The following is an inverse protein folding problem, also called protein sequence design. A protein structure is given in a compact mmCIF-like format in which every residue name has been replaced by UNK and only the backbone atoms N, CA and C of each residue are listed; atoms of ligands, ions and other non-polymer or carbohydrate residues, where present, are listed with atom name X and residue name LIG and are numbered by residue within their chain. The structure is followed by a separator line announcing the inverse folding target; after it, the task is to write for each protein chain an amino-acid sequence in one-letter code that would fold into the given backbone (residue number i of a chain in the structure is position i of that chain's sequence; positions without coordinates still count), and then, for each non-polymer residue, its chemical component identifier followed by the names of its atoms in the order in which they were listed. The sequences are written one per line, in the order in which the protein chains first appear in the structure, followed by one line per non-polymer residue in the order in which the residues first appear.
data_IF_173178641463
#
_entry.id   IF_173178641463
#
_cell.length_a   1.000
_cell.length_b   1.000
_cell.length_c   1.000
_cell.angle_alpha   90.00
_cell.angle_beta   90.00
_cell.angle_gamma   90.00
#
_symmetry.space_group_name_H-M   'P 1'
#
loop_
_entity.id
_entity.type
_entity.pdbx_description
1 polymer ?
#
# COMPACT_ATOMS: atom_id res chain seq x y z
N UNK A 1 -0.99 -1.89 -19.52
CA UNK A 1 -2.08 -2.66 -17.96
C UNK A 1 -1.11 -3.18 -17.11
N UNK A 2 -1.13 -2.83 -16.27
CA UNK A 2 0.00 -3.38 -15.19
C UNK A 2 -0.56 -4.84 -14.77
N UNK A 3 0.07 -5.81 -14.43
CA UNK A 3 -0.60 -7.48 -14.57
C UNK A 3 0.49 -7.91 -13.75
N UNK A 4 0.92 -6.95 -12.50
CA UNK A 4 1.18 -8.11 -11.22
C UNK A 4 0.22 -7.48 -9.81
N UNK A 5 -0.47 -8.43 -9.47
CA UNK A 5 -1.03 -8.52 -8.01
C UNK A 5 -0.05 -8.61 -6.99
N UNK A 6 1.31 -9.04 -7.25
CA UNK A 6 1.91 -9.02 -6.02
C UNK A 6 1.95 -8.01 -4.80
N UNK A 7 1.84 -6.47 -5.09
CA UNK A 7 1.91 -5.56 -4.36
C UNK A 7 0.60 -5.58 -3.38
N UNK A 8 -0.11 -5.50 -4.21
CA UNK A 8 -1.85 -5.67 -3.49
C UNK A 8 -1.67 -6.91 -2.43
N UNK A 9 -1.42 -7.97 -2.86
CA UNK A 9 -1.20 -9.47 -2.27
C UNK A 9 -0.54 -9.46 -1.09
N UNK A 10 0.84 -8.67 -1.92
CA UNK A 10 1.64 -8.48 -0.03
C UNK A 10 1.10 -7.66 0.82
N UNK A 11 0.43 -6.31 0.41
CA UNK A 11 -0.14 -5.83 1.17
C UNK A 11 -1.74 -6.48 1.89
N UNK A 12 -2.48 -7.48 1.26
CA UNK A 12 -3.66 -7.79 2.04
C UNK A 12 -3.06 -8.86 2.70
N UNK A 13 -1.67 -9.25 2.65
CA UNK A 13 -0.68 -10.24 3.42
C UNK A 13 -0.10 -9.93 4.85
N UNK A 14 -0.02 -8.58 4.68
CA UNK A 14 0.44 -8.06 6.05
C UNK A 14 -1.02 -7.41 6.58
N UNK A 15 -2.06 -6.99 6.02
CA UNK A 15 -2.96 -6.85 6.96
C UNK A 15 -3.51 -7.61 7.45
N UNK A 16 -3.60 -9.09 6.92
CA UNK A 16 -4.13 -10.45 7.85
C UNK A 16 -3.07 -10.39 8.79
N UNK A 17 -2.02 -10.65 8.82
CA UNK A 17 -1.03 -11.37 9.55
C UNK A 17 -1.08 -10.03 10.58
N UNK A 18 -1.54 -8.79 10.64
CA UNK A 18 -1.64 -7.79 11.67
C UNK A 18 -2.71 -7.74 12.65
N UNK A 19 -3.70 -7.90 11.39
CA UNK A 19 -5.35 -8.36 12.42
C UNK A 19 -5.51 -9.59 12.98
N UNK A 20 -4.88 -10.58 12.59
CA UNK A 20 -5.00 -12.15 13.07
C UNK A 20 -4.33 -12.37 14.65
N UNK A 21 -2.98 -11.37 14.88
CA UNK A 21 -2.50 -11.43 16.50
C UNK A 21 -3.60 -10.72 17.30
N UNK A 22 -4.21 -10.17 16.83
CA UNK A 22 -5.03 -9.26 17.72
C UNK A 22 -6.99 -10.18 18.21
N UNK A 23 -6.84 -11.25 17.16
CA UNK A 23 -8.19 -11.98 17.27
C UNK A 23 -9.74 -11.51 17.43
N UNK A 24 -9.43 -10.00 18.45
CA UNK A 24 -10.82 -9.44 18.38
C UNK A 24 -10.99 -8.03 18.33
N UNK A 25 -11.72 -7.51 18.05
CA UNK A 25 -11.38 -5.97 18.33
C UNK A 25 -12.53 -5.51 19.39
N UNK A 26 -12.50 -4.26 20.48
CA UNK A 26 -13.59 -3.98 20.89
C UNK A 26 -14.60 -2.78 20.45
N UNK A 27 -13.95 -2.43 19.53
CA UNK A 27 -14.92 -1.40 18.06
C UNK A 27 -14.38 -1.18 16.98
N UNK A 28 -15.28 -1.23 15.76
CA UNK A 28 -14.59 -0.89 14.60
C UNK A 28 -13.43 0.14 14.60
N UNK A 29 -13.49 0.95 15.22
CA UNK A 29 -12.33 2.15 15.00
C UNK A 29 -11.25 1.43 15.53
N UNK A 30 -10.81 0.87 16.48
CA UNK A 30 -10.04 0.20 16.95
C UNK A 30 -9.44 -0.64 15.92
N UNK A 31 -10.19 -1.31 15.02
CA UNK A 31 -9.92 -2.19 13.94
C UNK A 31 -9.16 -1.73 12.98
N UNK A 32 -9.77 -0.05 12.49
CA UNK A 32 -9.20 0.76 11.76
C UNK A 32 -7.88 1.79 12.00
N UNK A 33 -7.75 2.27 13.28
CA UNK A 33 -6.42 2.58 13.84
C UNK A 33 -5.58 1.68 13.83
N UNK A 34 -5.24 0.59 14.20
CA UNK A 34 -4.36 -0.95 13.37
C UNK A 34 -4.19 -0.81 12.61
N UNK A 35 -5.00 -0.56 11.39
CA UNK A 35 -4.86 -1.29 10.13
C UNK A 35 -4.11 -0.04 9.54
N UNK A 36 -4.75 1.26 10.00
CA UNK A 36 -4.15 2.47 9.48
C UNK A 36 -2.51 2.88 9.88
N UNK A 37 -2.61 2.39 11.22
CA UNK A 37 -0.87 2.55 11.92
C UNK A 37 -0.07 1.43 11.26
N UNK A 38 -0.80 0.48 11.01
CA UNK A 38 0.10 -0.80 10.03
C UNK A 38 0.79 -0.85 8.64
N UNK A 39 -0.19 0.14 7.75
CA UNK A 39 -0.45 0.47 6.48
C UNK A 39 0.77 1.69 6.49
N UNK A 40 0.49 3.12 7.69
CA UNK A 40 1.99 3.69 7.82
C UNK A 40 3.44 3.34 7.71
N UNK A 41 3.53 2.21 8.56
CA UNK A 41 4.61 1.46 8.87
C UNK A 41 5.15 0.66 7.85
N UNK A 42 4.18 0.34 6.98
CA UNK A 42 4.48 -0.37 5.32
C UNK A 42 4.92 0.21 5.03
N UNK A 43 4.23 1.84 4.28
CA UNK A 43 4.97 2.28 3.43
C UNK A 43 5.95 3.12 3.54
N UNK A 44 6.35 3.06 5.08
CA UNK A 44 7.96 4.11 5.29
C UNK A 44 8.66 2.85 5.12
N UNK A 45 8.37 1.34 5.30
CA UNK A 45 9.78 0.73 5.47
C UNK A 45 9.67 0.17 3.96
N UNK A 46 8.70 -0.63 3.41
CA UNK A 46 8.66 -1.14 1.88
C UNK A 46 8.13 -0.02 0.63
N UNK A 47 7.54 1.00 0.34
CA UNK A 47 7.82 1.45 -0.38
C UNK A 47 8.12 3.03 -0.42
N UNK A 48 9.14 3.34 0.30
CA UNK A 48 9.74 4.38 0.95
C UNK A 48 10.53 5.13 -0.39
N UNK A 49 11.10 4.08 -1.55
CA UNK A 49 11.49 4.86 -2.69
C UNK A 49 10.29 3.89 -3.95
N UNK A 50 10.75 5.42 -4.73
CA UNK A 50 9.85 4.84 -5.85
C UNK A 50 10.71 3.71 -6.84
N UNK A 51 9.26 3.31 -7.78
CA UNK A 51 9.41 1.96 -8.47
C UNK A 51 10.55 2.94 -9.28
N UNK A 52 11.85 2.57 -10.08
CA UNK A 52 12.74 2.70 -10.86
C UNK A 52 12.26 2.81 -12.34
N UNK A 53 11.57 1.50 -12.06
CA UNK A 53 11.07 0.68 -13.69
C UNK A 53 10.34 1.94 -14.41
N UNK A 54 9.51 3.14 -13.88
CA UNK A 54 8.86 3.80 -13.71
C UNK A 54 9.37 5.06 -14.86
N UNK A 55 10.86 5.40 -14.05
CA UNK A 55 11.49 6.65 -14.53
C UNK A 55 11.58 6.48 -16.32
N UNK A 56 11.47 5.72 -17.04
CA UNK A 56 11.96 5.51 -18.63
C UNK A 56 10.58 6.08 -19.17
N UNK A 57 9.14 6.20 -18.27
CA UNK A 57 7.89 6.66 -18.81
C UNK A 57 7.26 8.00 -18.45
N UNK A 58 8.26 8.50 -16.81
CA UNK A 58 7.63 9.44 -16.53
C UNK A 58 7.19 10.62 -16.83
N UNK A 59 7.93 11.21 -18.20
CA UNK A 59 7.71 12.63 -19.36
C UNK A 59 6.33 11.63 -19.24
N UNK A 60 6.36 10.78 -20.10
CA UNK A 60 4.82 10.38 -20.61
C UNK A 60 3.10 10.74 -19.54
N UNK A 61 3.65 10.00 -18.39
CA UNK A 61 3.09 9.48 -17.43
C UNK A 61 2.78 11.09 -17.12
N UNK A 62 3.46 12.26 -16.66
CA UNK A 62 3.50 13.72 -16.48
C UNK A 62 2.57 14.41 -17.41
N UNK A 63 2.37 14.08 -18.21
CA UNK A 63 1.88 14.78 -20.01
C UNK A 63 0.44 14.35 -19.67
N UNK A 64 0.18 13.42 -19.00
CA UNK A 64 -1.23 12.32 -19.20
C UNK A 64 -1.86 13.08 -18.06
N UNK A 65 -0.61 13.18 -16.79
CA UNK A 65 -1.46 13.79 -15.64
C UNK A 65 -1.69 15.47 -15.18
N UNK A 66 -0.99 15.92 -16.40
CA UNK A 66 -1.37 17.68 -16.92
C UNK A 66 -2.33 17.75 -16.89
N UNK A 67 -3.19 16.76 -17.82
CA UNK A 67 -4.52 16.93 -18.66
C UNK A 67 -5.50 15.96 -18.43
N UNK A 68 -5.43 15.98 -17.25
CA UNK A 68 -6.39 15.00 -15.73
C UNK A 68 -7.00 16.82 -15.95
#
# INVERSE_FOLDING_TARGET
MIYTTNWIERLNKEIRRTTKIRNSFPNPDSAMNLVCASLMDFEQKTYKYPVTAFYKVKDILDVKLDRL
#
